data_IF_222032907792
#
_entry.id   IF_222032907792
#
_cell.length_a   1.000
_cell.length_b   1.000
_cell.length_c   1.000
_cell.angle_alpha   90.00
_cell.angle_beta   90.00
_cell.angle_gamma   90.00
#
_symmetry.space_group_name_H-M   'P 1'
#
loop_
_entity.id
_entity.type
_entity.pdbx_description
1 polymer ?
#
# COMPACT_ATOMS: atom_id res chain seq x y z
N UNK A 1 2.49 -23.46 -33.00
CA UNK A 1 1.72 -22.80 -31.67
C UNK A 1 2.70 -21.17 -31.17
N UNK A 2 1.87 -20.79 -30.95
CA UNK A 2 1.90 -19.43 -30.58
C UNK A 2 2.98 -19.14 -29.90
N UNK A 3 4.18 -18.32 -29.45
CA UNK A 3 4.77 -17.70 -28.55
C UNK A 3 3.98 -16.54 -28.26
N UNK A 4 2.63 -16.14 -27.10
CA UNK A 4 2.15 -14.76 -26.79
C UNK A 4 2.81 -14.17 -25.61
N UNK A 5 3.43 -15.41 -24.71
CA UNK A 5 3.80 -15.12 -23.25
C UNK A 5 5.20 -13.76 -23.17
N UNK A 6 5.40 -13.43 -23.77
CA UNK A 6 6.96 -12.71 -23.47
C UNK A 6 6.82 -10.86 -24.21
N UNK A 7 5.42 -10.74 -24.29
CA UNK A 7 5.41 -9.47 -24.60
C UNK A 7 4.76 -8.34 -23.71
N UNK A 8 4.37 -9.31 -22.49
CA UNK A 8 3.76 -8.54 -21.33
C UNK A 8 4.94 -7.69 -20.45
N UNK A 9 5.82 -7.58 -20.49
CA UNK A 9 6.86 -7.23 -19.90
C UNK A 9 7.21 -5.54 -20.12
N UNK A 10 7.02 -5.59 -21.46
CA UNK A 10 7.52 -4.34 -22.05
C UNK A 10 6.02 -3.24 -22.34
N UNK A 11 5.36 -3.75 -22.36
CA UNK A 11 3.91 -3.06 -22.28
C UNK A 11 3.06 -2.49 -20.91
N UNK A 12 4.06 -2.53 -19.59
CA UNK A 12 3.16 -2.08 -19.00
C UNK A 12 4.02 -0.98 -18.71
N UNK A 13 5.24 -0.66 -19.43
CA UNK A 13 5.89 0.77 -19.10
C UNK A 13 5.09 1.82 -20.11
N UNK A 14 5.08 1.19 -21.24
CA UNK A 14 3.75 2.06 -21.77
C UNK A 14 2.52 3.16 -21.54
N UNK A 15 1.64 1.71 -20.51
CA UNK A 15 0.61 2.10 -20.31
C UNK A 15 0.69 2.90 -19.52
N UNK A 16 2.17 3.21 -18.32
CA UNK A 16 2.30 3.91 -17.20
C UNK A 16 2.76 5.25 -17.56
N UNK A 17 2.80 5.26 -18.58
CA UNK A 17 3.65 6.71 -19.65
C UNK A 17 2.25 7.46 -20.14
N UNK A 18 1.40 6.79 -20.59
CA UNK A 18 0.01 7.10 -21.17
C UNK A 18 -0.74 7.45 -19.81
N UNK A 19 -0.96 7.04 -18.88
CA UNK A 19 -1.48 7.45 -17.80
C UNK A 19 -1.11 8.86 -17.11
N UNK A 20 0.16 9.33 -17.24
CA UNK A 20 0.90 9.84 -16.64
C UNK A 20 0.55 11.73 -17.42
N UNK A 21 0.54 11.20 -19.10
CA UNK A 21 -0.10 12.35 -19.94
C UNK A 21 -1.00 13.06 -20.08
N UNK A 22 -2.34 12.09 -19.34
CA UNK A 22 -3.63 12.42 -19.35
C UNK A 22 -3.62 13.94 -18.02
N UNK A 23 -3.03 14.15 -16.91
CA UNK A 23 -3.00 15.36 -16.58
C UNK A 23 -2.03 16.60 -16.55
N UNK A 24 -1.37 16.69 -17.59
CA UNK A 24 -0.34 17.75 -18.02
C UNK A 24 -0.80 18.09 -19.76
N UNK A 25 -2.26 19.35 -19.59
CA UNK A 25 -2.56 19.88 -20.79
C UNK A 25 -1.63 20.52 -21.79
N UNK A 26 -0.86 20.32 -22.90
CA UNK A 26 -0.13 20.21 -23.86
C UNK A 26 -0.71 19.79 -25.36
N UNK A 27 -1.53 20.78 -25.94
CA UNK A 27 -2.22 20.35 -27.06
C UNK A 27 -1.12 20.87 -28.52
N UNK A 28 0.32 20.01 -28.56
CA UNK A 28 1.44 20.18 -29.32
C UNK A 28 1.92 18.61 -29.83
N UNK A 29 1.32 18.38 -31.18
CA UNK A 29 1.73 17.53 -31.49
C UNK A 29 3.29 16.94 -31.67
N UNK A 30 4.37 18.27 -31.81
CA UNK A 30 6.22 18.62 -31.78
C UNK A 30 6.32 17.95 -30.42
N UNK A 31 5.24 18.28 -29.31
CA UNK A 31 6.33 17.81 -27.96
C UNK A 31 6.32 16.64 -27.16
N UNK A 32 4.70 15.94 -27.66
CA UNK A 32 4.91 14.45 -27.96
C UNK A 32 5.93 13.89 -28.72
N UNK A 33 5.90 13.88 -29.86
CA UNK A 33 7.37 12.84 -30.59
C UNK A 33 8.73 13.36 -29.40
N UNK A 34 8.50 14.66 -29.06
CA UNK A 34 9.80 14.78 -28.45
C UNK A 34 9.80 14.04 -26.91
N UNK A 35 9.09 13.87 -26.73
CA UNK A 35 8.47 12.79 -25.12
C UNK A 35 8.50 11.30 -25.48
N UNK A 36 8.61 10.72 -26.38
CA UNK A 36 8.55 9.58 -26.86
C UNK A 36 10.07 9.77 -27.41
N UNK A 37 10.66 10.57 -27.90
CA UNK A 37 11.66 9.83 -28.19
C UNK A 37 12.71 9.76 -26.67
N UNK A 38 12.56 10.66 -26.01
CA UNK A 38 13.24 11.50 -24.76
C UNK A 38 13.10 9.91 -23.81
N UNK A 39 11.68 9.19 -23.98
CA UNK A 39 11.49 8.16 -23.05
C UNK A 39 11.32 6.83 -23.59
N UNK A 40 11.36 6.62 -24.84
CA UNK A 40 11.24 4.89 -25.71
C UNK A 40 13.03 4.71 -25.58
N UNK A 41 13.87 5.37 -26.10
CA UNK A 41 15.12 5.18 -26.86
C UNK A 41 15.92 4.93 -25.59
N UNK A 42 16.53 5.61 -24.15
CA UNK A 42 16.48 5.05 -23.12
C UNK A 42 15.90 3.80 -22.66
N UNK A 43 14.59 3.85 -22.74
CA UNK A 43 14.09 2.42 -22.49
C UNK A 43 14.49 1.29 -23.36
N UNK A 44 14.74 1.53 -24.48
CA UNK A 44 15.05 0.39 -25.39
C UNK A 44 16.71 0.21 -25.15
N UNK A 45 17.61 0.84 -25.01
CA UNK A 45 18.42 1.00 -24.42
C UNK A 45 18.64 -0.20 -22.96
N UNK A 46 18.11 0.01 -22.15
CA UNK A 46 17.99 -0.84 -21.35
C UNK A 46 17.61 -1.56 -21.34
N UNK A 47 16.61 -2.21 -22.02
CA UNK A 47 15.89 -3.37 -22.76
C UNK A 47 16.88 -4.63 -23.43
N UNK A 48 17.98 -3.88 -23.71
CA UNK A 48 18.98 -4.31 -25.02
C UNK A 48 20.10 -4.76 -23.84
N UNK A 49 20.33 -3.65 -22.77
CA UNK A 49 21.69 -3.83 -21.83
C UNK A 49 21.06 -5.34 -20.83
N UNK A 50 19.65 -5.38 -20.55
CA UNK A 50 19.28 -6.29 -19.90
C UNK A 50 19.32 -7.57 -20.38
N UNK A 51 18.57 -7.47 -21.66
CA UNK A 51 18.85 -8.86 -22.69
C UNK A 51 20.07 -9.25 -22.83
N UNK A 52 21.35 -8.45 -23.26
CA UNK A 52 22.70 -8.92 -23.40
C UNK A 52 22.88 -9.40 -21.67
N UNK A 53 22.75 -8.97 -21.00
CA UNK A 53 23.19 -9.35 -19.41
C UNK A 53 22.74 -10.85 -19.14
N UNK A 54 21.26 -10.72 -19.53
CA UNK A 54 20.66 -12.23 -19.70
C UNK A 54 20.91 -13.38 -20.19
N UNK A 55 21.61 -13.13 -21.44
CA UNK A 55 22.23 -13.85 -22.85
C UNK A 55 23.50 -14.21 -21.98
N UNK A 56 24.18 -13.40 -21.39
CA UNK A 56 25.67 -14.06 -21.42
C UNK A 56 25.43 -14.07 -19.67
N UNK A 57 24.52 -14.27 -18.96
CA UNK A 57 24.49 -15.39 -18.05
C UNK A 57 23.43 -16.59 -18.28
N UNK A 58 22.84 -17.00 -19.34
CA UNK A 58 22.78 -18.18 -19.73
C UNK A 58 24.33 -18.47 -20.59
N UNK A 59 24.43 -18.21 -21.30
CA UNK A 59 25.69 -18.61 -21.86
C UNK A 59 26.45 -18.88 -20.82
N UNK A 60 26.87 -18.59 -19.37
CA UNK A 60 27.45 -18.63 -18.47
C UNK A 60 27.02 -19.90 -17.33
N UNK A 61 26.10 -20.31 -17.42
CA UNK A 61 25.23 -21.72 -16.90
C UNK A 61 25.36 -22.58 -17.78
N UNK A 62 25.26 -22.48 -19.31
CA UNK A 62 25.36 -23.33 -20.07
C UNK A 62 26.58 -24.64 -20.17
N UNK A 63 27.66 -23.31 -19.87
CA UNK A 63 29.04 -23.62 -19.72
C UNK A 63 29.78 -24.40 -18.48
N UNK A 64 28.99 -24.24 -17.42
CA UNK A 64 28.70 -24.78 -16.18
C UNK A 64 28.29 -26.25 -16.22
N UNK A 65 27.00 -26.18 -16.81
CA UNK A 65 26.32 -27.27 -17.27
C UNK A 65 27.20 -28.55 -18.03
N UNK A 66 28.03 -28.05 -18.95
CA UNK A 66 28.94 -28.79 -19.66
C UNK A 66 30.09 -29.20 -19.58
N UNK A 67 30.71 -28.04 -18.19
CA UNK A 67 31.61 -28.71 -17.35
C UNK A 67 31.07 -29.21 -16.26
N UNK A 68 30.09 -29.37 -16.14
CA UNK A 68 29.89 -30.36 -14.90
C UNK A 68 29.51 -32.08 -15.30
N UNK A 69 29.01 -31.83 -16.29
CA UNK A 69 28.59 -33.37 -17.28
C UNK A 69 29.53 -34.06 -17.44
N UNK A 70 30.72 -32.87 -18.24
CA UNK A 70 32.22 -33.36 -17.86
C UNK A 70 32.64 -34.01 -17.47
N UNK A 71 32.18 -33.20 -16.33
CA UNK A 71 32.93 -33.85 -14.76
C UNK A 71 32.85 -34.99 -14.18
N UNK A 72 31.41 -35.50 -14.70
CA UNK A 72 30.25 -36.08 -13.74
C UNK A 72 30.52 -37.57 -14.72
N UNK A 73 31.26 -36.91 -16.30
CA UNK A 73 31.52 -38.73 -17.63
C UNK A 73 32.82 -38.96 -16.81
N UNK A 74 33.73 -37.98 -16.60
CA UNK A 74 35.18 -38.45 -16.16
C UNK A 74 35.61 -38.79 -14.66
N UNK A 75 34.53 -38.82 -13.84
CA UNK A 75 34.30 -39.36 -12.31
C UNK A 75 33.42 -40.15 -11.86
N UNK A 76 32.82 -41.01 -12.92
CA UNK A 76 31.50 -41.88 -12.94
C UNK A 76 32.08 -43.36 -11.32
N UNK A 77 33.56 -43.37 -11.46
CA UNK A 77 33.12 -44.67 -10.54
C UNK A 77 34.27 -44.42 -9.25
N UNK A 78 34.05 -42.68 -9.06
CA UNK A 78 34.47 -42.73 -7.73
C UNK A 78 34.04 -41.74 -6.84
N UNK A 79 32.40 -41.91 -6.82
CA UNK A 79 31.65 -41.05 -5.74
C UNK A 79 32.15 -40.66 -4.69
N UNK A 80 33.39 -41.50 -3.95
CA UNK A 80 33.28 -40.56 -2.44
C UNK A 80 34.87 -39.56 -2.78
N UNK A 81 35.28 -39.42 -4.06
CA UNK A 81 36.67 -38.24 -4.62
C UNK A 81 36.08 -37.20 -4.99
N UNK A 82 34.56 -37.84 -5.66
CA UNK A 82 33.46 -36.23 -6.04
C UNK A 82 33.19 -35.39 -4.52
N UNK A 83 32.52 -36.53 -3.90
CA UNK A 83 31.74 -35.57 -2.77
C UNK A 83 32.99 -35.11 -1.73
N UNK A 84 34.03 -35.35 -1.80
CA UNK A 84 35.21 -34.84 -1.41
C UNK A 84 35.75 -33.37 -1.70
N UNK A 85 35.83 -33.40 -3.40
CA UNK A 85 36.16 -32.35 -4.33
C UNK A 85 34.83 -31.52 -4.03
N UNK A 86 33.79 -31.98 -4.22
CA UNK A 86 32.12 -30.55 -4.16
C UNK A 86 32.21 -30.32 -2.80
N UNK A 87 32.81 -30.23 -1.71
CA UNK A 87 32.37 -30.04 -0.41
C UNK A 87 33.86 -29.36 -0.08
N UNK A 88 34.91 -29.18 -0.74
CA UNK A 88 36.12 -28.12 -1.02
C UNK A 88 35.83 -27.20 -2.04
N UNK A 89 34.96 -27.79 -3.03
CA UNK A 89 34.78 -26.23 -4.13
C UNK A 89 33.82 -25.67 -3.02
N UNK A 90 32.54 -26.33 -2.87
CA UNK A 90 31.37 -25.56 -2.21
C UNK A 90 31.97 -24.50 -1.21
N UNK A 91 33.04 -24.83 0.24
CA UNK A 91 33.60 -23.98 1.05
C UNK A 91 34.48 -23.22 0.38
N UNK A 92 35.48 -23.11 -0.77
CA UNK A 92 36.04 -22.08 -1.44
C UNK A 92 34.95 -21.73 -2.17
N UNK A 93 34.02 -21.99 -2.79
CA UNK A 93 32.66 -20.74 -3.24
C UNK A 93 32.04 -20.08 -2.23
N UNK A 94 31.76 -20.79 -0.87
CA UNK A 94 31.32 -19.80 -0.07
C UNK A 94 31.75 -18.84 0.51
N UNK A 95 33.64 -19.23 0.56
CA UNK A 95 34.48 -18.19 1.39
C UNK A 95 34.73 -17.00 -0.43
N UNK A 96 34.72 -17.04 -1.52
CA UNK A 96 34.62 -16.21 -1.98
C UNK A 96 33.22 -15.16 -2.54
N UNK A 97 32.34 -15.98 -2.13
CA UNK A 97 30.72 -15.32 -1.96
C UNK A 97 30.83 -14.22 -0.68
N UNK A 98 31.28 -14.88 0.28
CA UNK A 98 31.32 -14.28 1.70
C UNK A 98 32.49 -12.73 1.53
N UNK A 99 33.41 -13.35 0.69
CA UNK A 99 34.46 -12.04 0.34
C UNK A 99 33.75 -10.85 -0.69
N UNK A 100 32.83 -11.19 -1.59
CA UNK A 100 32.39 -10.45 -2.55
C UNK A 100 31.38 -9.31 -1.90
N UNK A 101 30.18 -10.35 -0.73
CA UNK A 101 29.41 -9.57 -0.44
C UNK A 101 29.63 -8.52 0.57
N UNK A 102 31.34 -8.88 1.12
CA UNK A 102 31.61 -7.75 2.36
C UNK A 102 32.76 -6.80 1.19
N UNK A 103 32.71 -7.12 0.37
CA UNK A 103 33.53 -5.57 -0.66
C UNK A 103 32.23 -4.79 -1.16
N UNK A 104 30.89 -5.43 -1.39
CA UNK A 104 29.85 -4.82 -2.14
C UNK A 104 29.01 -4.26 -1.06
N UNK A 105 29.15 -4.80 0.66
CA UNK A 105 28.37 -3.97 1.10
C UNK A 105 29.22 -3.08 1.75
N UNK A 106 31.04 -3.00 1.94
CA UNK A 106 31.64 -2.06 1.99
C UNK A 106 31.53 -0.79 1.09
N UNK A 107 31.31 -0.87 -0.37
CA UNK A 107 30.96 -0.44 -1.46
C UNK A 107 29.79 0.46 -1.54
N UNK A 108 28.74 -0.17 -0.75
CA UNK A 108 27.46 0.19 -0.70
C UNK A 108 27.45 1.12 0.34
N UNK A 109 27.96 0.67 1.48
CA UNK A 109 27.94 1.80 3.05
C UNK A 109 28.79 3.17 2.66
N UNK A 110 29.91 2.86 1.53
CA UNK A 110 30.55 4.03 1.39
C UNK A 110 29.66 5.49 0.68
N UNK A 111 29.33 4.65 -0.18
CA UNK A 111 28.14 4.94 -1.21
C UNK A 111 27.11 5.63 -0.28
N UNK A 112 26.47 5.33 0.19
CA UNK A 112 25.40 5.61 1.48
C UNK A 112 25.84 6.82 2.47
N UNK A 113 26.75 6.00 2.91
CA UNK A 113 27.84 7.41 3.52
C UNK A 113 28.69 8.58 3.29
N UNK A 114 28.36 8.80 1.30
CA UNK A 114 28.69 10.24 0.60
C UNK A 114 27.57 10.48 0.12
N UNK A 115 26.78 10.00 -0.14
CA UNK A 115 24.87 10.54 0.10
C UNK A 115 24.27 11.10 0.98
N UNK A 116 24.58 9.97 2.01
CA UNK A 116 23.99 10.65 3.65
C UNK A 116 24.75 12.60 3.87
N UNK A 117 26.73 12.90 3.20
CA UNK A 117 27.58 13.50 3.39
C UNK A 117 26.69 14.97 2.19
N UNK A 118 25.98 14.37 1.24
CA UNK A 118 25.76 15.49 0.41
C UNK A 118 24.22 16.07 1.27
N UNK A 119 23.74 15.02 1.34
CA UNK A 119 22.37 15.42 2.17
C UNK A 119 22.49 16.21 3.28
N UNK A 120 23.26 16.17 4.14
CA UNK A 120 23.55 17.02 5.17
C UNK A 120 24.24 18.51 4.97
N UNK A 121 24.87 18.46 3.77
CA UNK A 121 25.56 19.22 2.86
C UNK A 121 24.93 20.64 2.43
N UNK A 122 23.41 19.64 2.06
CA UNK A 122 22.12 20.17 1.26
C UNK A 122 21.52 21.10 2.25
N UNK A 123 21.34 20.26 3.60
CA UNK A 123 20.50 20.82 4.45
C UNK A 123 20.98 22.13 5.24
N UNK A 124 22.45 21.86 5.28
CA UNK A 124 22.87 23.05 5.82
C UNK A 124 22.80 23.98 5.46
N UNK A 125 23.03 24.42 4.04
CA UNK A 125 22.76 25.28 3.13
C UNK A 125 21.17 26.03 3.08
N UNK A 126 20.37 25.10 2.69
CA UNK A 126 18.58 24.75 3.12
C UNK A 126 18.42 25.75 4.72
N UNK A 127 19.73 25.80 5.63
CA UNK A 127 18.99 26.03 6.94
C UNK A 127 19.57 27.49 6.79
N UNK A 128 20.75 28.06 5.66
CA UNK A 128 21.48 29.24 5.74
C UNK A 128 20.19 30.21 4.78
N UNK A 129 19.85 29.41 4.28
CA UNK A 129 18.57 30.30 3.27
C UNK A 129 17.64 30.72 3.88
N UNK A 130 16.93 29.58 4.83
CA UNK A 130 16.00 29.57 5.70
C UNK A 130 15.70 30.80 6.92
N UNK A 131 17.11 30.66 7.16
CA UNK A 131 17.17 32.13 8.38
C UNK A 131 17.09 33.38 7.41
N UNK A 132 17.79 33.26 6.38
CA UNK A 132 17.64 34.66 5.50
C UNK A 132 16.04 35.09 5.42
N UNK A 133 15.27 34.02 5.30
CA UNK A 133 13.80 34.04 5.02
C UNK A 133 13.33 35.27 5.93
N UNK A 134 13.27 33.78 6.91
CA UNK A 134 13.33 34.32 8.55
C UNK A 134 13.29 35.92 8.90
N UNK A 135 14.53 36.11 8.92
CA UNK A 135 15.30 37.79 9.07
C UNK A 135 14.30 38.60 8.51
N UNK A 136 13.85 38.47 7.22
CA UNK A 136 12.85 39.71 6.11
C UNK A 136 11.12 38.88 6.88
N UNK A 137 11.15 38.08 7.21
CA UNK A 137 9.53 38.37 7.72
C UNK A 137 9.38 39.23 9.50
N UNK A 138 10.34 39.38 10.21
CA UNK A 138 10.45 40.15 11.00
C UNK A 138 9.81 41.59 11.15
N UNK A 139 10.09 41.80 9.77
CA UNK A 139 10.21 43.47 9.84
C UNK A 139 8.69 44.02 9.31
N UNK A 140 7.58 43.34 9.60
CA UNK A 140 6.06 43.36 8.91
C UNK A 140 5.57 43.81 10.24
N UNK A 141 4.93 45.16 10.83
CA UNK A 141 3.99 45.14 11.89
C UNK A 141 2.72 43.94 12.16
N UNK A 142 2.33 43.25 13.38
CA UNK A 142 1.68 42.61 13.41
C UNK A 142 0.44 43.41 13.95
N UNK A 143 -0.91 43.59 13.13
CA UNK A 143 -2.34 44.26 14.03
C UNK A 143 -3.06 42.90 15.26
N UNK A 144 -3.32 43.26 15.91
CA UNK A 144 -4.14 42.69 16.71
C UNK A 144 -5.35 42.21 16.95
N UNK A 145 -5.92 41.29 16.18
CA UNK A 145 -7.16 40.73 16.35
C UNK A 145 -8.02 39.43 17.37
N UNK A 146 -9.04 38.96 18.34
CA UNK A 146 -8.98 37.90 19.24
C UNK A 146 -10.02 37.09 18.58
N UNK A 147 -10.18 36.28 19.42
CA UNK A 147 -11.16 35.12 19.25
C UNK A 147 -11.07 33.88 18.24
N UNK A 148 -10.47 32.81 18.86
CA UNK A 148 -10.69 31.30 18.52
C UNK A 148 -11.44 30.52 19.21
N UNK A 149 -13.10 29.99 18.44
CA UNK A 149 -13.79 29.49 19.55
C UNK A 149 -13.45 28.31 19.79
N UNK A 150 -13.59 27.94 21.05
CA UNK A 150 -13.61 26.29 21.87
C UNK A 150 -14.26 25.71 20.90
N UNK A 151 -13.74 24.40 19.72
CA UNK A 151 -14.54 23.96 19.24
C UNK A 151 -14.83 22.86 20.42
N UNK A 152 -16.06 21.91 20.76
CA UNK A 152 -16.27 21.01 21.55
C UNK A 152 -15.54 19.84 21.44
N UNK A 153 -14.81 18.60 21.81
CA UNK A 153 -14.38 17.62 21.50
C UNK A 153 -15.10 16.62 20.79
N UNK A 154 -14.96 15.90 19.93
CA UNK A 154 -15.32 14.97 19.40
C UNK A 154 -15.41 13.94 20.36
N UNK A 155 -15.99 13.22 21.24
CA UNK A 155 -16.30 12.12 21.83
C UNK A 155 -15.96 10.73 20.72
N UNK A 156 -15.23 10.52 19.94
CA UNK A 156 -15.42 9.76 18.66
C UNK A 156 -14.27 8.35 19.73
N UNK A 157 -14.19 8.49 20.71
CA UNK A 157 -13.64 6.76 21.44
C UNK A 157 -12.46 7.00 20.66
N UNK A 158 -11.80 7.59 20.08
CA UNK A 158 -10.12 7.75 19.59
C UNK A 158 -9.26 7.59 21.04
N UNK A 159 -8.08 7.08 20.88
CA UNK A 159 -6.95 7.58 21.57
C UNK A 159 -6.47 8.81 21.30
N UNK A 160 -6.51 9.82 21.93
CA UNK A 160 -5.94 11.21 22.02
C UNK A 160 -4.52 11.31 22.56
N UNK A 161 -3.65 12.30 22.29
CA UNK A 161 -2.82 12.55 22.92
C UNK A 161 -2.86 14.12 23.64
N UNK A 162 -1.83 14.51 24.62
CA UNK A 162 -2.18 15.82 24.97
C UNK A 162 -1.52 16.78 23.91
N UNK A 163 -1.79 18.10 24.11
CA UNK A 163 -0.98 18.90 22.76
C UNK A 163 0.69 18.40 22.37
N UNK A 164 0.83 17.93 21.51
CA UNK A 164 2.08 18.08 21.58
C UNK A 164 3.07 18.86 20.51
N UNK A 165 3.88 20.00 20.88
CA UNK A 165 5.15 19.89 20.06
C UNK A 165 5.86 19.83 18.73
N UNK A 166 6.79 20.86 18.51
CA UNK A 166 7.49 20.10 17.53
C UNK A 166 8.53 19.51 17.49
N UNK A 167 9.06 18.22 17.78
CA UNK A 167 10.23 17.31 18.86
C UNK A 167 9.33 16.46 18.83
N UNK A 168 8.36 16.17 18.96
CA UNK A 168 7.11 15.29 20.05
C UNK A 168 7.09 14.05 19.54
N UNK A 169 6.83 12.86 19.91
CA UNK A 169 6.08 11.78 19.28
C UNK A 169 4.95 11.51 20.56
N UNK A 170 3.66 10.91 19.55
CA UNK A 170 2.73 10.36 19.59
C UNK A 170 3.12 8.98 19.90
N UNK A 171 2.49 7.93 20.92
CA UNK A 171 2.58 6.71 20.79
C UNK A 171 1.10 6.20 20.59
N UNK A 172 1.18 5.22 20.05
CA UNK A 172 -0.74 4.98 19.71
C UNK A 172 -0.51 3.20 19.51
N UNK A 173 -1.16 2.61 19.93
CA UNK A 173 -1.47 0.84 19.18
C UNK A 173 -0.65 0.40 20.25
N UNK A 174 -0.01 0.73 21.58
CA UNK A 174 1.19 0.04 22.40
C UNK A 174 2.62 0.52 21.73
N UNK A 175 2.68 1.67 21.22
CA UNK A 175 4.14 2.33 20.31
C UNK A 175 3.99 1.48 18.92
N UNK A 176 3.09 0.77 18.28
CA UNK A 176 3.37 0.40 16.99
C UNK A 176 3.29 1.50 16.25
N UNK A 177 2.17 2.37 16.60
CA UNK A 177 1.75 3.62 15.53
C UNK A 177 2.67 5.07 16.39
N UNK A 178 3.77 5.36 15.95
CA UNK A 178 4.49 6.31 16.00
C UNK A 178 4.43 7.38 14.88
N UNK A 179 3.75 8.39 16.11
CA UNK A 179 3.12 9.74 15.03
C UNK A 179 4.20 11.33 15.85
N UNK A 180 5.25 11.57 14.71
CA UNK A 180 6.22 12.45 14.90
C UNK A 180 5.87 13.64 14.47
N UNK A 181 5.58 14.95 15.21
CA UNK A 181 5.73 16.21 14.64
C UNK A 181 6.78 17.11 14.31
N UNK A 182 7.24 17.14 12.97
CA UNK A 182 8.41 17.74 12.51
C UNK A 182 8.06 18.93 12.36
N UNK A 183 6.89 19.62 11.65
CA UNK A 183 6.36 20.91 11.63
C UNK A 183 5.07 21.48 12.45
N UNK A 184 4.87 22.51 12.64
CA UNK A 184 3.87 22.81 12.64
C UNK A 184 3.68 24.49 12.21
N UNK A 185 2.62 24.89 11.06
CA UNK A 185 2.76 26.12 10.53
C UNK A 185 1.21 26.75 10.80
N UNK A 186 1.13 27.37 12.04
CA UNK A 186 -0.63 27.76 12.79
C UNK A 186 -1.07 28.90 11.62
N UNK A 187 0.23 29.70 10.71
CA UNK A 187 -0.52 30.04 10.01
C UNK A 187 -1.24 29.79 8.62
N UNK A 188 -0.62 28.74 8.07
CA UNK A 188 -0.97 27.83 7.20
C UNK A 188 -2.26 26.79 7.22
N UNK A 189 -2.37 26.94 8.73
CA UNK A 189 -3.51 25.63 9.33
C UNK A 189 -2.82 23.86 9.21
N UNK A 190 -1.56 24.19 8.95
CA UNK A 190 -0.94 22.87 8.86
C UNK A 190 -0.29 22.31 9.58
N UNK A 191 -0.01 21.01 9.33
CA UNK A 191 0.91 20.14 10.70
C UNK A 191 1.88 19.42 9.66
N UNK A 192 2.92 19.21 9.83
CA UNK A 192 3.78 18.31 8.98
C UNK A 192 3.90 17.10 10.25
N UNK A 193 3.78 16.03 9.89
CA UNK A 193 3.94 14.68 10.55
C UNK A 193 4.93 13.50 10.38
N UNK A 194 5.33 12.59 10.55
CA UNK A 194 6.05 11.59 10.46
C UNK A 194 4.99 10.49 10.90
N UNK A 195 4.50 9.58 10.31
CA UNK A 195 3.84 8.65 10.53
C UNK A 195 4.35 7.53 10.41
N UNK A 196 5.44 6.45 11.21
CA UNK A 196 6.48 5.21 11.03
C UNK A 196 6.39 5.36 9.82
N UNK A 197 7.70 6.40 9.49
CA UNK A 197 8.64 7.18 8.74
C UNK A 197 7.82 7.84 7.62
N UNK A 198 6.84 7.84 7.62
CA UNK A 198 6.17 8.35 6.12
C UNK A 198 5.56 10.08 6.50
N UNK A 199 6.26 10.75 5.93
CA UNK A 199 6.05 12.31 5.80
C UNK A 199 4.62 12.58 5.67
N UNK A 200 3.72 13.24 5.80
CA UNK A 200 2.39 13.52 5.53
C UNK A 200 2.30 14.85 6.38
N UNK A 201 1.27 15.83 5.61
CA UNK A 201 1.12 17.50 6.04
C UNK A 201 -0.46 17.28 5.75
N UNK A 202 -0.98 17.41 7.58
CA UNK A 202 -2.29 17.32 7.52
C UNK A 202 -3.20 18.46 8.09
N UNK A 203 -4.07 19.03 7.72
CA UNK A 203 -4.40 20.27 8.92
C UNK A 203 -5.44 19.82 9.20
N UNK A 204 -6.17 20.38 10.40
CA UNK A 204 -7.31 20.25 11.54
C UNK A 204 -7.99 19.71 11.06
N UNK A 205 -8.41 18.67 11.59
CA UNK A 205 -9.55 18.06 11.04
C UNK A 205 -8.78 16.64 10.05
N UNK A 206 -8.30 17.01 9.61
CA UNK A 206 -7.02 16.13 8.57
C UNK A 206 -7.02 14.73 9.17
N UNK A 207 -7.10 13.24 8.35
CA UNK A 207 -6.49 12.05 8.54
C UNK A 207 -5.94 11.73 7.81
N UNK A 208 -4.54 10.67 8.35
CA UNK A 208 -3.45 9.92 7.34
C UNK A 208 -4.38 8.16 7.68
N UNK A 209 -4.07 7.53 6.47
CA UNK A 209 -4.49 6.13 6.94
C UNK A 209 -2.73 5.58 7.24
N UNK A 210 -2.78 4.21 8.30
CA UNK A 210 -1.62 3.26 8.72
C UNK A 210 -2.28 2.38 8.56
N UNK A 211 -1.34 1.36 7.87
CA UNK A 211 -1.65 0.34 7.56
C UNK A 211 -0.99 -1.01 8.73
N UNK A 212 -1.96 -1.66 9.40
CA UNK A 212 -0.85 -2.08 10.50
C UNK A 212 -1.13 -3.45 11.38
N UNK A 213 -0.27 -4.70 10.61
CA UNK A 213 -0.85 -6.19 10.68
C UNK A 213 -1.81 -6.90 9.68
N UNK A 214 -2.42 -6.19 8.78
CA UNK A 214 -3.13 -6.50 7.77
C UNK A 214 -4.75 -5.35 8.10
N UNK A 215 -4.57 -4.70 9.27
CA UNK A 215 -5.50 -3.48 9.53
C UNK A 215 -5.12 -2.36 8.94
N UNK A 216 -6.29 -1.93 8.59
CA UNK A 216 -6.22 -0.10 8.11
C UNK A 216 -7.03 0.56 9.45
N UNK A 217 -5.73 1.20 9.76
CA UNK A 217 -6.47 2.39 10.89
C UNK A 217 -6.13 3.71 10.66
N UNK A 218 -5.92 5.05 11.58
CA UNK A 218 -5.93 6.17 11.20
C UNK A 218 -5.46 7.34 12.52
N UNK A 219 -4.62 7.88 11.86
CA UNK A 219 -3.97 9.04 12.83
C UNK A 219 -4.78 10.33 12.29
N UNK A 220 -5.30 11.00 13.16
CA UNK A 220 -5.75 12.65 13.37
C UNK A 220 -5.49 13.28 13.79
N UNK A 221 -5.77 14.96 12.34
CA UNK A 221 -5.19 16.07 14.31
C UNK A 221 -6.81 16.43 14.55
N UNK A 222 -7.09 16.09 15.46
CA UNK A 222 -8.33 16.18 16.30
C UNK A 222 -8.13 17.97 16.35
N UNK A 223 -6.75 18.59 16.78
CA UNK A 223 -6.93 20.48 16.85
C UNK A 223 -5.23 20.32 16.73
N UNK A 224 -5.34 22.03 16.70
CA UNK A 224 -4.06 22.91 16.15
C UNK A 224 -4.19 24.43 16.86
N UNK A 225 -3.20 24.52 17.58
CA UNK A 225 -2.81 26.04 18.23
C UNK A 225 -1.71 26.41 19.08
N UNK A 226 -1.78 27.57 19.45
CA UNK A 226 -0.15 27.86 19.46
C UNK A 226 0.69 27.23 20.51
N UNK A 227 -0.08 26.22 21.23
CA UNK A 227 0.57 25.31 22.52
C UNK A 227 0.79 23.95 21.49
N UNK A 228 0.28 23.46 20.70
CA UNK A 228 0.82 22.66 19.65
C UNK A 228 -0.51 21.69 19.08
N UNK A 229 -0.38 20.66 18.38
CA UNK A 229 -1.11 19.69 17.83
C UNK A 229 -1.74 18.68 18.53
N UNK A 230 -2.97 18.41 18.48
CA UNK A 230 -3.18 17.15 19.31
C UNK A 230 -3.93 16.47 18.49
N UNK A 231 -3.18 14.92 18.94
CA UNK A 231 -3.53 13.85 17.64
C UNK A 231 -4.33 12.86 18.33
N UNK A 232 -5.09 12.18 17.27
CA UNK A 232 -6.06 11.43 17.61
C UNK A 232 -5.25 9.80 16.55
N UNK A 233 -5.72 8.80 17.52
CA UNK A 233 -5.66 7.41 16.72
C UNK A 233 -6.91 6.52 16.84
N UNK A 234 -7.47 5.82 15.77
CA UNK A 234 -7.79 4.74 16.52
C UNK A 234 -7.28 3.30 16.50
N UNK A 235 -6.41 3.59 15.93
CA UNK A 235 -4.92 2.62 15.82
C UNK A 235 -4.88 1.80 17.35
N UNK A 236 -5.21 0.91 17.75
CA UNK A 236 -4.92 -0.10 18.81
C UNK A 236 -6.05 0.29 19.84
N UNK A 237 -7.00 1.10 19.28
CA UNK A 237 -8.63 0.91 19.93
C UNK A 237 -8.66 -0.30 19.05
N UNK A 238 -8.86 -1.54 19.55
CA UNK A 238 -10.18 -2.65 18.96
C UNK A 238 -11.70 -2.11 18.79
N UNK A 239 -11.40 -1.47 17.60
CA UNK A 239 -13.07 -1.22 17.48
C UNK A 239 -13.93 -2.05 18.11
N UNK A 240 -14.98 -1.44 19.14
CA UNK A 240 -16.11 -2.69 19.67
C UNK A 240 -16.12 -3.34 18.70
N UNK A 241 -16.24 -4.31 18.40
CA UNK A 241 -16.52 -5.69 17.57
C UNK A 241 -18.21 -5.23 17.14
N UNK A 242 -17.96 -4.72 15.64
CA UNK A 242 -19.48 -3.54 15.59
C UNK A 242 -20.42 -4.68 16.30
N UNK A 243 -21.16 -4.72 17.15
CA UNK A 243 -22.13 -5.64 17.19
C UNK A 243 -23.46 -5.24 16.22
N UNK A 244 -22.66 -6.01 14.96
CA UNK A 244 -23.96 -5.67 14.01
C UNK A 244 -25.13 -5.99 14.53
N UNK A 245 -26.42 -5.34 14.85
CA UNK A 245 -27.82 -6.65 15.07
C UNK A 245 -28.10 -7.26 14.16
N UNK A 246 -28.55 -8.37 14.45
CA UNK A 246 -29.18 -9.61 13.87
C UNK A 246 -30.13 -8.76 13.31
N UNK A 247 -30.33 -8.84 11.74
CA UNK A 247 -31.46 -8.67 11.27
C UNK A 247 -32.80 -8.94 11.89
N UNK A 248 -33.82 -8.49 11.68
CA UNK A 248 -35.21 -9.00 12.20
C UNK A 248 -35.66 -10.02 11.70
N UNK A 249 -34.95 -10.28 10.02
CA UNK A 249 -35.87 -11.33 9.59
C UNK A 249 -34.64 -11.69 9.29
N UNK A 250 -33.70 -12.37 9.49
CA UNK A 250 -32.49 -12.61 9.44
C UNK A 250 -32.66 -13.96 8.89
N UNK A 251 -31.47 -15.01 8.12
CA UNK A 251 -31.92 -16.14 7.37
C UNK A 251 -30.37 -16.54 8.20
N UNK A 252 -30.43 -18.03 8.37
CA UNK A 252 -29.32 -18.48 8.88
C UNK A 252 -28.61 -19.28 8.11
N UNK A 253 -27.21 -19.80 7.87
CA UNK A 253 -26.57 -20.60 7.29
C UNK A 253 -27.12 -22.19 7.02
N UNK A 254 -27.12 -22.48 6.11
CA UNK A 254 -27.95 -23.75 5.48
C UNK A 254 -29.53 -23.55 5.79
N UNK A 255 -29.98 -22.62 5.65
CA UNK A 255 -31.62 -22.47 5.39
C UNK A 255 -31.56 -21.76 4.09
N UNK A 256 -32.67 -22.00 3.69
CA UNK A 256 -33.45 -21.30 2.35
C UNK A 256 -34.51 -20.48 2.71
N UNK A 257 -34.56 -19.33 1.96
CA UNK A 257 -35.72 -18.29 1.91
C UNK A 257 -36.42 -18.27 0.59
N UNK A 258 -37.77 -18.30 0.39
CA UNK A 258 -38.39 -17.58 -0.34
C UNK A 258 -39.05 -16.76 -0.41
N UNK A 259 -38.69 -15.49 -1.57
CA UNK A 259 -38.72 -14.59 -1.88
C UNK A 259 -40.06 -13.46 -2.46
N UNK A 260 -40.20 -12.51 -2.96
CA UNK A 260 -41.11 -12.32 -4.05
C UNK A 260 -42.34 -13.80 -4.38
N UNK A 261 -43.14 -13.78 -4.00
CA UNK A 261 -43.66 -14.92 -3.82
C UNK A 261 -43.57 -16.20 -4.75
N UNK A 262 -42.01 -16.15 -4.12
CA UNK A 262 -41.34 -17.98 -4.14
C UNK A 262 -40.88 -17.82 -5.66
N UNK A 263 -40.59 -16.95 -6.31
CA UNK A 263 -39.82 -16.28 -7.86
C UNK A 263 -38.63 -16.17 -7.24
N UNK A 264 -38.22 -15.90 -6.27
CA UNK A 264 -36.69 -16.06 -5.85
C UNK A 264 -36.41 -17.56 -4.67
N UNK A 265 -35.50 -18.22 -5.02
CA UNK A 265 -34.81 -19.45 -3.61
C UNK A 265 -33.97 -18.82 -3.48
N UNK A 266 -33.28 -18.14 -2.08
CA UNK A 266 -31.82 -17.65 -1.87
C UNK A 266 -31.40 -18.79 -0.61
N UNK A 267 -30.80 -19.49 -1.06
CA UNK A 267 -30.07 -20.31 -0.02
C UNK A 267 -28.61 -19.82 0.25
N UNK A 268 -28.90 -19.92 1.79
CA UNK A 268 -27.41 -19.53 2.41
C UNK A 268 -26.48 -20.13 2.91
N UNK A 269 -25.21 -20.51 2.15
CA UNK A 269 -24.29 -21.52 2.86
C UNK A 269 -23.61 -20.86 3.43
N UNK A 270 -23.06 -19.49 3.85
CA UNK A 270 -22.36 -19.20 5.21
C UNK A 270 -22.21 -17.54 5.32
N UNK A 271 -22.19 -17.30 6.08
CA UNK A 271 -22.23 -15.98 6.75
C UNK A 271 -21.22 -15.51 7.71
N UNK A 272 -20.64 -14.17 7.43
CA UNK A 272 -19.49 -14.18 8.20
C UNK A 272 -20.12 -12.34 8.51
N UNK A 273 -20.25 -12.58 9.76
CA UNK A 273 -20.73 -11.07 10.12
C UNK A 273 -19.68 -10.40 10.90
N UNK A 274 -18.04 -10.61 11.00
CA UNK A 274 -17.08 -10.24 10.98
C UNK A 274 -16.93 -9.13 9.80
N UNK A 275 -16.53 -10.06 8.60
CA UNK A 275 -16.25 -9.08 7.70
C UNK A 275 -17.25 -8.59 6.54
N UNK A 276 -18.95 -8.85 7.14
CA UNK A 276 -19.80 -8.54 6.26
C UNK A 276 -19.87 -8.36 5.07
N UNK A 277 -20.20 -10.13 4.69
CA UNK A 277 -20.14 -10.52 3.92
C UNK A 277 -20.99 -12.25 4.11
N UNK A 278 -21.76 -12.75 3.11
CA UNK A 278 -22.48 -13.93 3.05
C UNK A 278 -22.28 -14.66 1.79
N UNK A 279 -22.20 -16.11 1.70
CA UNK A 279 -22.05 -16.88 0.45
C UNK A 279 -23.38 -17.43 0.47
N UNK A 280 -24.27 -16.80 -0.98
CA UNK A 280 -25.41 -16.90 -1.32
C UNK A 280 -25.43 -17.84 -2.30
N UNK A 281 -26.34 -18.39 -2.23
CA UNK A 281 -27.24 -19.37 -4.10
C UNK A 281 -28.69 -19.13 -4.20
N UNK A 282 -28.87 -17.88 -5.31
CA UNK A 282 -30.28 -17.80 -6.22
C UNK A 282 -29.99 -18.73 -7.14
N UNK A 283 -31.93 -19.04 -6.82
CA UNK A 283 -32.55 -20.18 -7.76
C UNK A 283 -31.77 -21.37 -8.15
N UNK A 284 -30.51 -21.74 -7.05
CA UNK A 284 -29.96 -22.91 -7.56
C UNK A 284 -28.80 -23.39 -8.20
N UNK A 285 -28.52 -21.96 -8.68
CA UNK A 285 -27.18 -21.96 -10.08
C UNK A 285 -25.66 -21.99 -9.63
N UNK A 286 -25.44 -20.96 -8.44
CA UNK A 286 -24.05 -21.18 -7.87
C UNK A 286 -24.17 -20.27 -6.39
N UNK A 287 -22.92 -20.71 -5.98
CA UNK A 287 -22.56 -20.28 -4.60
C UNK A 287 -21.73 -18.58 -4.50
N UNK A 288 -22.52 -17.16 -4.61
CA UNK A 288 -21.56 -16.21 -4.66
C UNK A 288 -21.58 -16.00 -3.34
N UNK A 289 -20.89 -14.41 -3.25
CA UNK A 289 -20.24 -13.69 -2.19
C UNK A 289 -21.00 -12.54 -2.42
N UNK A 290 -21.47 -12.17 -1.46
CA UNK A 290 -22.56 -10.92 -1.33
C UNK A 290 -21.94 -10.11 0.39
N UNK A 291 -22.06 -8.53 0.05
CA UNK A 291 -21.47 -7.85 0.87
C UNK A 291 -23.32 -7.38 1.69
N UNK A 292 -22.96 -6.88 2.52
CA UNK A 292 -24.26 -6.15 3.29
C UNK A 292 -24.46 -5.00 2.56
N UNK A 293 -25.55 -4.15 2.07
CA UNK A 293 -26.03 -3.15 1.37
C UNK A 293 -26.04 -3.52 -0.24
N UNK A 294 -25.68 -4.95 -0.41
CA UNK A 294 -25.70 -5.12 -1.89
C UNK A 294 -27.04 -5.23 -2.33
N UNK A 295 -27.28 -5.04 -3.45
CA UNK A 295 -28.24 -5.43 -4.80
C UNK A 295 -27.81 -5.99 -5.80
N UNK A 296 -28.93 -7.32 -5.87
CA UNK A 296 -28.14 -8.33 -7.22
C UNK A 296 -29.63 -8.39 -8.21
N UNK A 297 -29.39 -8.20 -9.60
CA UNK A 297 -30.04 -8.24 -9.97
C UNK A 297 -30.16 -9.97 -10.56
N UNK A 298 -31.30 -10.38 -10.74
CA UNK A 298 -31.79 -11.99 -11.16
C UNK A 298 -32.94 -11.82 -12.00
N UNK A 299 -32.76 -12.42 -12.92
CA UNK A 299 -33.72 -13.09 -14.31
C UNK A 299 -34.38 -14.61 -13.64
N UNK A 300 -35.54 -14.38 -13.83
CA UNK A 300 -36.72 -15.54 -13.72
C UNK A 300 -37.41 -15.56 -14.80
N UNK A 301 -37.42 -16.40 -16.08
CA UNK A 301 -37.93 -16.49 -16.76
C UNK A 301 -38.47 -14.99 -17.43
N UNK A 302 -39.54 -14.49 -17.69
CA UNK A 302 -39.63 -12.97 -18.07
C UNK A 302 -39.78 -12.19 -17.39
N UNK A 303 -39.59 -12.24 -16.42
CA UNK A 303 -39.62 -11.13 -15.06
C UNK A 303 -37.56 -10.77 -14.63
N UNK A 304 -37.77 -9.51 -14.58
CA UNK A 304 -36.26 -9.21 -13.85
C UNK A 304 -36.74 -8.61 -12.27
N UNK A 305 -36.00 -9.49 -11.45
CA UNK A 305 -36.29 -9.40 -9.76
C UNK A 305 -34.50 -8.74 -9.38
N UNK A 306 -34.79 -7.78 -8.38
CA UNK A 306 -33.92 -7.46 -7.35
C UNK A 306 -33.77 -7.91 -6.04
N UNK A 307 -32.71 -8.72 -5.64
CA UNK A 307 -32.55 -8.92 -4.39
C UNK A 307 -31.71 -8.30 -3.90
N UNK A 308 -32.13 -7.33 -2.83
CA UNK A 308 -31.08 -6.63 -1.79
C UNK A 308 -30.62 -7.04 -0.55
N UNK A 309 -29.71 -7.32 -0.35
CA UNK A 309 -29.16 -7.96 1.13
C UNK A 309 -29.09 -6.08 2.26
N UNK A 310 -29.69 -6.91 3.28
CA UNK A 310 -30.26 -5.65 4.01
C UNK A 310 -29.68 -5.53 4.94
N UNK A 311 -29.06 -6.57 6.05
CA UNK A 311 -27.72 -6.45 6.76
C UNK A 311 -26.76 -8.08 7.04
N UNK A 312 -25.94 -7.69 7.53
CA UNK A 312 -25.73 -9.30 7.80
C UNK A 312 -25.14 -9.00 9.63
N UNK A 313 -25.16 -9.58 10.34
CA UNK A 313 -24.94 -9.78 11.67
C UNK A 313 -25.78 -11.21 12.64
N UNK A 314 -25.18 -10.88 13.71
CA UNK A 314 -25.06 -12.29 14.89
C UNK A 314 -25.39 -13.37 13.98
N UNK A 315 -24.44 -14.17 12.68
CA UNK A 315 -24.26 -14.70 11.97
C UNK A 315 -25.94 -15.51 11.11
N UNK A 316 -26.27 -13.99 10.57
CA UNK A 316 -27.78 -14.15 9.96
C UNK A 316 -27.12 -13.03 8.83
N UNK A 317 -28.19 -12.72 7.56
CA UNK A 317 -28.16 -12.11 6.87
C UNK A 317 -29.47 -12.22 6.23
N UNK A 318 -30.36 -10.60 6.50
CA UNK A 318 -31.30 -10.14 5.92
C UNK A 318 -31.43 -10.07 4.39
N UNK A 319 -32.69 -10.53 4.08
CA UNK A 319 -32.77 -10.29 2.99
C UNK A 319 -34.50 -9.23 2.36
N UNK A 320 -34.47 -8.35 1.27
CA UNK A 320 -35.72 -7.86 0.46
C UNK A 320 -35.42 -8.01 -0.98
N UNK A 321 -36.78 -8.31 -1.52
CA UNK A 321 -36.80 -8.65 -3.01
C UNK A 321 -37.93 -8.12 -3.98
N UNK A 322 -38.00 -7.65 -4.77
CA UNK A 322 -38.72 -7.00 -5.75
C UNK A 322 -38.70 -7.65 -7.30
N UNK A 323 -39.40 -7.68 -7.62
CA UNK A 323 -39.49 -8.24 -9.44
C UNK A 323 -40.41 -7.26 -10.08
N UNK A 324 -40.35 -7.17 -11.24
CA UNK A 324 -41.02 -6.20 -12.10
C UNK A 324 -40.94 -6.57 -13.44
#
# INVERSE_FOLDING_TARGET
MSNASLLLGAGGLVIGVLAGVAFSGSDSPADLRKVIDDTVVPAQEAAEKAAKAHGEQLAALQKRLDALETGLAENAPDMSALTAGLSKEMTTKLDDLRTKLGDDIAKTSAAQAETIKTSLADLSKGIEETTRVAAAAVAAPADAGPDAAEVPEPDSGMASADALGVGDTALFADGAVRAFVSRIDPAGGSVRLSVNGSLVTLGAGGSTPVSMDGRDCSVTVASMSDRGVTLGSDCGVIPPAVTVAAPDNGVLPGHTVSLADGALRVFVSSVDSEGQEARIAVNGVQTQRVAADTSLGVDVGDQSCTLRVTGIGEGMIGFDASCG
#
